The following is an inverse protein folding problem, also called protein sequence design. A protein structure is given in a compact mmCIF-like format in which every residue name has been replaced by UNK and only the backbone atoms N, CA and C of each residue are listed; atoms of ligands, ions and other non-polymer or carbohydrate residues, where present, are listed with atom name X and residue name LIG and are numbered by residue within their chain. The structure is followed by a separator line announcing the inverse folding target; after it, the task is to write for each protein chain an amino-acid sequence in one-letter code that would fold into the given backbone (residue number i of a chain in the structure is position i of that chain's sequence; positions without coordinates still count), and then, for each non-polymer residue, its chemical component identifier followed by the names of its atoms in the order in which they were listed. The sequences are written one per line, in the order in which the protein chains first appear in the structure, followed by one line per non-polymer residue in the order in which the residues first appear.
data_IF_112599071120
#
_entry.id   IF_112599071120
#
_cell.length_a   1.000
_cell.length_b   1.000
_cell.length_c   1.000
_cell.angle_alpha   90.00
_cell.angle_beta   90.00
_cell.angle_gamma   90.00
#
_symmetry.space_group_name_H-M   'P 1'
#
loop_
_entity.id
_entity.type
_entity.pdbx_description
1 polymer ?
#
# COMPACT_ATOMS: atom_id res chain seq x y z
N UNK A 1 6.67 -18.03 0.01
CA UNK A 1 7.84 -17.55 0.17
C UNK A 1 7.70 -16.25 1.32
N UNK A 2 8.22 -16.42 2.73
CA UNK A 2 8.05 -15.34 3.64
C UNK A 2 8.56 -14.19 3.40
N UNK A 3 8.23 -12.99 3.59
CA UNK A 3 8.40 -11.70 2.80
C UNK A 3 9.53 -11.64 4.42
N UNK A 4 10.35 -10.79 4.36
CA UNK A 4 11.54 -9.90 4.92
C UNK A 4 10.83 -8.43 5.36
N UNK A 5 10.09 -8.06 5.13
CA UNK A 5 9.55 -6.79 5.40
C UNK A 5 8.47 -6.60 6.26
N UNK A 6 8.06 -6.56 7.36
CA UNK A 6 6.52 -6.33 7.93
C UNK A 6 5.85 -5.89 7.27
N UNK A 7 4.26 -5.78 6.70
CA UNK A 7 3.35 -5.06 6.06
C UNK A 7 2.24 -5.02 7.06
N UNK A 8 1.66 -3.74 6.84
CA UNK A 8 0.19 -3.11 7.02
C UNK A 8 -0.14 -3.32 6.30
N UNK A 9 -1.49 -3.75 5.96
CA UNK A 9 -2.27 -3.08 4.83
C UNK A 9 -4.28 -2.87 5.60
N UNK A 10 -4.56 -1.56 5.72
CA UNK A 10 -5.29 -1.06 6.13
C UNK A 10 -6.40 -0.57 4.96
N UNK A 11 -7.81 -0.85 5.07
CA UNK A 11 -8.41 -0.40 4.00
C UNK A 11 -9.94 0.26 4.65
N UNK A 12 -9.77 1.48 4.25
CA UNK A 12 -11.16 2.49 4.16
C UNK A 12 -11.97 2.74 3.53
N UNK A 13 -13.31 2.75 3.46
CA UNK A 13 -14.39 3.13 2.97
C UNK A 13 -14.38 4.53 2.70
N UNK A 14 -14.36 4.95 1.30
CA UNK A 14 -14.79 6.42 0.80
C UNK A 14 -15.84 6.68 1.77
N UNK A 15 -15.48 7.89 2.17
CA UNK A 15 -16.65 8.84 2.92
C UNK A 15 -18.13 9.09 1.81
N UNK A 16 -19.45 8.30 2.12
CA UNK A 16 -20.51 9.09 0.76
C UNK A 16 -20.46 10.67 0.98
N UNK A 17 -20.20 11.08 -0.24
CA UNK A 17 -21.14 12.57 -0.54
C UNK A 17 -22.63 12.11 -1.10
N UNK A 18 -23.07 13.57 -0.47
CA UNK A 18 -24.69 13.43 -0.77
C UNK A 18 -25.26 12.85 -2.28
N UNK A 19 -26.17 12.22 -2.42
CA UNK A 19 -26.64 11.41 -3.80
C UNK A 19 -26.21 11.60 -5.14
N UNK A 20 -25.91 12.58 -5.24
CA UNK A 20 -25.38 12.63 -6.92
C UNK A 20 -23.68 13.02 -7.19
N UNK A 21 -23.42 12.23 -5.79
CA UNK A 21 -21.42 12.34 -6.20
C UNK A 21 -20.98 10.68 -6.93
N UNK A 22 -20.78 11.01 -7.41
CA UNK A 22 -19.90 9.60 -7.62
C UNK A 22 -19.40 9.01 -6.66
N UNK A 23 -19.61 7.65 -6.35
CA UNK A 23 -18.76 6.81 -5.32
C UNK A 23 -17.85 7.00 -5.01
N UNK A 24 -16.96 7.62 -3.88
CA UNK A 24 -15.98 7.76 -3.27
C UNK A 24 -14.97 6.51 -3.46
N UNK A 25 -13.31 6.62 -3.99
CA UNK A 25 -12.69 5.44 -3.69
C UNK A 25 -12.51 5.14 -2.42
N UNK A 26 -12.07 4.06 -2.43
CA UNK A 26 -11.70 3.46 -1.07
C UNK A 26 -10.24 3.44 -0.55
N UNK A 27 -10.05 4.12 0.28
CA UNK A 27 -8.42 3.95 0.55
C UNK A 27 -7.59 3.02 1.24
N UNK A 28 -6.94 2.27 0.42
CA UNK A 28 -5.80 1.33 0.60
C UNK A 28 -4.69 2.04 1.16
N UNK A 29 -4.11 2.00 2.42
CA UNK A 29 -2.93 2.17 2.98
C UNK A 29 -2.38 1.15 3.77
N UNK A 30 -1.08 1.37 2.76
CA UNK A 30 0.30 0.32 2.73
C UNK A 30 1.07 0.96 3.77
N UNK A 31 1.10 0.17 4.65
CA UNK A 31 2.71 0.40 5.89
C UNK A 31 3.39 -0.59 5.56
N UNK A 32 4.89 -0.23 5.49
CA UNK A 32 5.82 -0.83 5.56
C UNK A 32 7.28 -0.70 6.50
N UNK A 33 7.33 -1.56 7.08
CA UNK A 33 8.67 -1.83 7.94
C UNK A 33 7.76 -1.56 9.64
N UNK A 34 6.41 -2.10 9.89
CA UNK A 34 5.78 -2.39 10.82
C UNK A 34 4.33 -3.59 10.89
N UNK A 35 3.96 -3.94 11.01
CA UNK A 35 2.73 -4.72 10.81
C UNK A 35 1.72 -4.69 12.23
N UNK A 36 2.10 -3.59 13.00
CA UNK A 36 1.06 -3.42 14.53
C UNK A 36 1.22 -4.73 15.31
N UNK A 37 2.10 -5.84 15.04
CA UNK A 37 2.74 -6.67 16.27
C UNK A 37 3.79 -6.72 16.54
N UNK A 38 4.83 -6.24 15.36
CA UNK A 38 6.28 -5.31 15.89
C UNK A 38 6.99 -4.27 14.30
N UNK A 39 7.88 -4.48 14.24
CA UNK A 39 8.96 -3.63 13.59
C UNK A 39 9.90 -4.71 12.55
N UNK A 40 10.69 -4.56 11.56
CA UNK A 40 12.00 -5.18 11.24
C UNK A 40 13.07 -5.51 12.01
N UNK A 41 13.34 -6.86 13.04
CA UNK A 41 14.20 -6.72 13.77
C UNK A 41 15.84 -6.81 13.23
N UNK A 42 16.22 -6.98 11.85
CA UNK A 42 17.09 -6.73 11.53
C UNK A 42 17.66 -5.71 10.10
N UNK A 43 18.52 -5.29 9.74
CA UNK A 43 18.35 -4.48 8.35
C UNK A 43 18.42 -5.09 7.50
N UNK A 44 17.11 -4.52 6.43
CA UNK A 44 16.73 -5.00 5.63
C UNK A 44 16.91 -3.83 4.53
N UNK A 45 17.86 -3.90 3.27
CA UNK A 45 17.94 -3.03 2.27
C UNK A 45 16.34 -3.49 0.85
N UNK A 46 15.59 -2.64 0.69
CA UNK A 46 14.33 -2.42 0.01
C UNK A 46 14.80 -1.59 -1.47
N UNK A 47 14.69 -2.53 -2.95
CA UNK A 47 14.72 -2.12 -3.45
C UNK A 47 13.13 -1.77 -4.90
N UNK A 48 12.48 -2.52 -4.44
CA UNK A 48 11.29 -2.38 -4.75
C UNK A 48 9.82 -3.04 -4.02
N UNK A 49 8.90 -2.33 -3.92
CA UNK A 49 7.55 -2.86 -3.24
C UNK A 49 6.29 -2.91 -4.69
N UNK A 50 5.97 -4.23 -5.16
CA UNK A 50 4.95 -3.90 -5.81
C UNK A 50 3.82 -4.73 -5.09
N UNK A 51 2.67 -3.60 -5.19
CA UNK A 51 1.29 -4.13 -4.91
C UNK A 51 0.91 -4.45 -6.07
N UNK A 52 -0.36 -5.75 -6.11
CA UNK A 52 -1.19 -6.23 -6.92
C UNK A 52 -2.85 -6.44 -5.86
N UNK A 53 -3.80 -5.31 -6.31
CA UNK A 53 -4.87 -5.75 -5.64
C UNK A 53 -6.48 -5.57 -7.13
N UNK A 54 -6.89 -7.19 -6.73
CA UNK A 54 -8.12 -6.94 -7.64
C UNK A 54 -8.96 -6.05 -7.50
N UNK A 55 -9.42 -5.35 -8.99
CA UNK A 55 -10.52 -4.88 -8.93
C UNK A 55 -11.85 -5.62 -9.06
N UNK A 56 -12.48 -5.00 -7.69
CA UNK A 56 -13.62 -5.29 -7.87
C UNK A 56 -14.88 -5.36 -8.63
N UNK A 57 -14.49 -4.23 -9.89
CA UNK A 57 -15.56 -3.88 -10.22
C UNK A 57 -15.96 -4.41 -11.59
N UNK A 58 -16.94 -5.08 -12.31
CA UNK A 58 -16.79 -5.69 -13.85
C UNK A 58 -17.15 -4.07 -14.34
N UNK A 59 -17.54 -2.84 -13.64
CA UNK A 59 -17.87 -1.92 -14.65
C UNK A 59 -17.05 -1.16 -16.02
N UNK A 60 -17.02 -0.91 -16.69
CA UNK A 60 -16.41 -0.19 -17.41
C UNK A 60 -16.02 1.33 -17.18
N UNK A 61 -16.89 1.37 -16.80
CA UNK A 61 -16.79 2.99 -16.41
C UNK A 61 -16.04 3.64 -15.02
N UNK A 62 -15.76 2.99 -14.01
CA UNK A 62 -14.92 2.93 -13.47
C UNK A 62 -13.61 2.41 -13.39
N UNK A 63 -13.27 1.24 -13.95
CA UNK A 63 -12.44 1.10 -14.35
C UNK A 63 -11.05 1.93 -15.34
N UNK A 64 -11.55 2.99 -15.82
CA UNK A 64 -10.69 3.95 -16.75
C UNK A 64 -10.23 5.22 -15.67
N UNK A 65 -10.82 5.69 -14.92
CA UNK A 65 -10.30 6.33 -13.93
C UNK A 65 -8.98 6.41 -13.55
N UNK A 66 -7.89 7.41 -13.00
CA UNK A 66 -6.51 7.15 -12.91
C UNK A 66 -6.62 6.93 -11.01
N UNK A 67 -6.78 6.08 -10.79
CA UNK A 67 -5.73 5.91 -9.19
C UNK A 67 -5.08 7.38 -8.73
N UNK A 68 -5.86 8.22 -7.63
CA UNK A 68 -5.01 9.09 -7.15
C UNK A 68 -4.28 8.42 -6.09
N UNK A 69 -2.67 8.83 -6.67
CA UNK A 69 -1.93 8.59 -5.63
C UNK A 69 -0.89 9.39 -4.68
N UNK A 70 -1.86 9.43 -3.27
CA UNK A 70 -0.73 10.49 -2.63
C UNK A 70 -0.14 10.02 -1.37
N UNK A 71 1.13 10.35 -1.86
CA UNK A 71 2.26 10.02 -0.53
C UNK A 71 2.04 10.82 0.40
N UNK A 72 2.04 10.11 1.40
CA UNK A 72 2.32 11.16 2.69
C UNK A 72 3.52 10.28 3.63
N UNK A 73 4.85 10.33 3.17
CA UNK A 73 5.78 10.00 3.28
C UNK A 73 6.25 10.78 4.94
N UNK A 74 6.40 10.53 5.59
CA UNK A 74 6.59 11.57 7.36
C UNK A 74 8.25 12.23 6.79
N UNK A 75 8.63 13.67 6.90
CA UNK A 75 9.93 14.02 6.67
C UNK A 75 10.92 13.26 6.79
N UNK A 76 11.56 12.82 5.69
CA UNK A 76 12.44 11.84 5.67
C UNK A 76 14.09 12.83 6.70
N UNK A 77 14.58 12.31 7.60
CA UNK A 77 16.12 12.87 7.79
C UNK A 77 16.74 12.10 7.80
N UNK A 78 17.19 11.53 7.32
CA UNK A 78 18.60 10.44 6.68
C UNK A 78 18.08 9.80 5.17
N UNK A 79 19.62 9.76 4.91
CA UNK A 79 19.99 9.13 3.63
C UNK A 79 19.55 7.54 3.29
N UNK A 80 19.09 6.90 4.60
CA UNK A 80 19.05 5.18 4.69
C UNK A 80 17.62 5.14 4.41
N UNK A 81 16.48 5.64 5.02
CA UNK A 81 15.52 5.98 4.28
C UNK A 81 14.79 6.07 2.87
N UNK A 82 15.77 6.00 1.82
CA UNK A 82 14.93 6.92 0.67
C UNK A 82 14.79 8.59 0.49
N UNK A 83 15.60 9.15 0.06
CA UNK A 83 15.50 10.87 0.21
C UNK A 83 13.78 10.91 -0.49
N UNK A 84 13.90 10.10 -2.01
CA UNK A 84 12.88 10.17 -2.49
C UNK A 84 11.68 8.88 -2.62
N UNK A 85 10.40 8.45 -3.03
CA UNK A 85 9.83 7.13 -3.42
C UNK A 85 8.96 8.11 -4.42
N UNK A 86 9.44 6.91 -5.73
CA UNK A 86 8.37 6.81 -6.26
C UNK A 86 7.43 6.28 -6.67
N UNK A 87 5.58 6.42 -7.40
CA UNK A 87 4.75 5.16 -7.17
C UNK A 87 4.52 5.11 -8.67
N UNK A 88 4.81 3.79 -9.08
CA UNK A 88 4.50 3.50 -10.70
C UNK A 88 3.40 2.95 -10.82
N UNK A 89 2.29 3.02 -11.30
CA UNK A 89 1.39 2.78 -11.53
C UNK A 89 1.44 1.64 -12.64
N UNK A 90 0.92 0.44 -13.05
CA UNK A 90 0.78 -0.50 -14.11
C UNK A 90 -0.43 -0.63 -14.38
N UNK A 91 -1.08 -0.63 -15.71
CA UNK A 91 -2.60 -0.08 -15.66
C UNK A 91 -3.18 -0.53 -17.10
N UNK A 92 -1.97 -2.01 -17.81
CA UNK A 92 -1.83 -2.61 -18.44
C UNK A 92 -2.95 -3.79 -17.99
N UNK A 93 -3.55 -4.18 -16.69
CA UNK A 93 -4.95 -5.20 -16.71
C UNK A 93 -5.66 -4.16 -16.07
N UNK A 94 -6.86 -4.22 -16.35
CA UNK A 94 -8.38 -3.63 -15.93
C UNK A 94 -9.04 -4.54 -15.07
N UNK A 95 -8.53 -5.68 -14.88
CA UNK A 95 -8.43 -6.31 -13.67
C UNK A 95 -8.16 -6.14 -12.66
N UNK A 96 -7.19 -6.24 -12.53
CA UNK A 96 -6.06 -5.59 -11.66
C UNK A 96 -5.47 -4.18 -11.29
N UNK A 97 -5.60 -3.34 -10.70
CA UNK A 97 -4.58 -2.45 -9.93
C UNK A 97 -3.21 -3.32 -9.34
N UNK A 98 -2.34 -2.34 -10.15
CA UNK A 98 -1.15 -2.87 -9.89
C UNK A 98 -0.18 -1.04 -9.58
N UNK A 99 0.36 -1.29 -8.66
CA UNK A 99 1.74 -0.28 -8.51
C UNK A 99 2.85 -0.88 -7.95
N UNK A 100 3.88 0.02 -8.09
CA UNK A 100 5.38 -0.58 -7.63
C UNK A 100 5.94 1.39 -6.78
N UNK A 101 6.37 0.51 -5.51
CA UNK A 101 6.42 1.50 -4.82
C UNK A 101 8.49 1.34 -4.57
N UNK A 102 8.77 2.96 -5.34
CA UNK A 102 10.58 2.29 -6.03
C UNK A 102 11.02 3.53 -5.28
N UNK A 103 11.94 3.39 -3.93
CA UNK A 103 12.70 4.76 -3.73
C UNK A 103 13.81 4.93 -4.03
N UNK A 104 14.29 6.08 -4.37
CA UNK A 104 15.54 7.07 -5.19
C UNK A 104 16.50 5.79 -5.15
N UNK A 105 17.26 5.43 -4.38
CA UNK A 105 18.13 5.11 -3.81
C UNK A 105 17.83 3.70 -2.99
N UNK A 106 18.08 2.51 -2.51
CA UNK A 106 17.65 1.19 -1.82
C UNK A 106 17.47 1.71 0.03
N UNK A 107 16.29 1.45 0.12
CA UNK A 107 15.89 2.10 1.55
C UNK A 107 16.38 1.14 2.30
N UNK A 108 17.16 1.49 3.47
CA UNK A 108 17.65 0.59 4.39
C UNK A 108 16.12 0.51 5.76
N UNK A 109 15.81 -0.33 5.53
CA UNK A 109 14.98 -0.47 7.43
C UNK A 109 15.43 -1.13 8.13
N UNK A 110 15.48 -0.49 9.34
CA UNK A 110 16.62 -0.89 10.24
C UNK A 110 15.70 -1.15 11.95
N UNK A 111 14.06 -0.96 11.74
CA UNK A 111 13.33 -1.21 12.74
C UNK A 111 12.93 -0.41 13.38
N UNK A 112 13.92 1.57 13.12
CA UNK A 112 13.58 2.54 13.52
C UNK A 112 12.22 3.52 13.06
N UNK A 113 11.78 3.23 11.99
CA UNK A 113 11.03 3.99 10.76
C UNK A 113 10.07 2.66 9.86
N UNK A 114 8.95 3.31 9.86
CA UNK A 114 8.33 2.80 8.88
C UNK A 114 8.03 3.69 7.33
N UNK A 115 7.40 3.95 6.34
CA UNK A 115 6.54 4.06 5.50
C UNK A 115 5.04 3.89 5.36
N UNK A 116 4.25 4.70 5.33
CA UNK A 116 2.92 4.62 4.58
C UNK A 116 2.85 5.19 3.03
N UNK A 117 2.09 4.24 2.38
CA UNK A 117 1.53 5.07 0.78
C UNK A 117 -0.14 4.53 0.92
N UNK A 118 -0.34 5.85 0.33
CA UNK A 118 -1.47 5.91 0.60
C UNK A 118 -2.59 6.30 -0.83
N UNK A 119 -3.13 5.26 -1.23
CA UNK A 119 -3.89 4.91 -2.30
C UNK A 119 -5.49 4.95 -2.51
N UNK A 120 -5.85 5.45 -3.70
CA UNK A 120 -7.13 5.25 -3.88
C UNK A 120 -7.66 4.05 -4.56
N UNK A 121 -8.41 3.22 -4.43
CA UNK A 121 -9.10 2.06 -4.70
C UNK A 121 -10.51 2.08 -5.32
N UNK A 122 -10.85 1.63 -5.94
CA UNK A 122 -12.12 1.19 -7.16
C UNK A 122 -13.36 1.30 -5.83
N UNK A 123 -14.24 1.38 -5.25
CA UNK A 123 -14.97 0.74 -4.25
C UNK A 123 -16.08 -0.63 -4.93
N UNK A 124 -16.47 -1.01 -3.65
CA UNK A 124 -17.08 -2.31 -4.31
C UNK A 124 -16.64 -3.77 -3.56
N UNK A 125 -15.50 -3.53 -2.72
CA UNK A 125 -15.36 -4.98 -2.05
C UNK A 125 -15.37 -4.82 -0.30
N UNK A 126 -15.89 -5.83 0.54
CA UNK A 126 -15.97 -5.74 1.86
C UNK A 126 -14.49 -6.26 2.35
N UNK A 127 -13.47 -6.94 1.15
CA UNK A 127 -12.48 -7.11 1.81
C UNK A 127 -11.62 -8.17 0.28
N UNK A 128 -10.44 -7.88 0.06
CA UNK A 128 -9.45 -8.21 -1.00
C UNK A 128 -8.19 -8.93 -1.07
N UNK A 129 -7.98 -9.74 -1.60
CA UNK A 129 -6.67 -10.42 -1.02
C UNK A 129 -5.41 -9.10 -2.19
N UNK A 130 -4.61 -8.98 -1.60
CA UNK A 130 -3.80 -7.49 -1.74
C UNK A 130 -2.55 -8.83 -1.42
N UNK A 131 -1.67 -8.92 -3.12
CA UNK A 131 -0.56 -9.13 -3.10
C UNK A 131 0.40 -8.40 -3.17
N UNK A 132 1.44 -8.81 -2.59
CA UNK A 132 2.37 -7.63 -2.01
C UNK A 132 4.02 -8.72 -2.40
N UNK A 133 4.74 -8.21 -3.47
CA UNK A 133 5.68 -8.42 -3.87
C UNK A 133 7.35 -7.75 -3.65
N UNK A 134 8.03 -7.84 -2.84
CA UNK A 134 8.99 -7.17 -2.57
C UNK A 134 10.58 -7.46 -3.47
N UNK A 135 11.22 -6.70 -3.35
CA UNK A 135 12.79 -6.67 -4.00
C UNK A 135 13.64 -6.26 -2.67
N UNK A 136 13.95 -7.58 -2.30
CA UNK A 136 14.72 -7.14 -0.59
C UNK A 136 15.97 -8.24 -0.78
N UNK A 137 16.86 -7.49 0.08
CA UNK A 137 18.10 -8.00 0.90
C UNK A 137 18.51 -8.01 2.18
N UNK A 138 18.50 -9.04 2.92
CA UNK A 138 19.18 -8.88 4.56
C UNK A 138 20.11 -8.69 4.78
N UNK A 139 20.97 -8.22 5.53
CA UNK A 139 21.88 -6.84 5.78
C UNK A 139 23.14 -8.21 5.53
N UNK A 140 23.97 -7.20 4.08
CA UNK A 140 25.47 -8.32 3.77
C UNK A 140 24.80 -9.32 3.17
N UNK A 141 23.79 -9.73 2.59
CA UNK A 141 22.92 -10.62 1.94
C UNK A 141 22.90 -10.31 0.65
N UNK A 142 22.32 -11.61 -0.41
CA UNK A 142 21.95 -10.68 -1.84
C UNK A 142 20.78 -10.90 -2.00
N UNK A 143 19.93 -9.95 -2.80
CA UNK A 143 19.01 -9.44 -3.53
C UNK A 143 17.75 -10.89 -3.51
N UNK A 144 16.45 -10.61 -3.28
CA UNK A 144 15.43 -11.89 -4.05
C UNK A 144 14.57 -11.25 -4.01
N UNK A 145 13.73 -11.34 -4.87
CA UNK A 145 12.49 -11.08 -5.18
C UNK A 145 11.17 -11.95 -4.50
N UNK A 146 10.58 -11.64 -3.11
CA UNK A 146 9.53 -12.90 -2.38
C UNK A 146 8.15 -11.63 -2.41
N UNK A 147 6.89 -12.93 -2.64
CA UNK A 147 5.87 -12.57 -2.73
C UNK A 147 4.83 -13.10 -1.60
N UNK A 148 4.38 -12.78 -1.13
CA UNK A 148 3.32 -12.96 0.03
C UNK A 148 1.42 -12.58 -0.42
N UNK A 149 0.53 -12.98 0.33
CA UNK A 149 -1.02 -12.40 -0.21
C UNK A 149 -1.46 -12.27 1.06
N UNK A 150 -1.72 -10.67 1.48
CA UNK A 150 -2.37 -10.31 2.60
C UNK A 150 -4.14 -10.40 2.12
N UNK A 151 -5.01 -10.72 3.70
CA UNK A 151 -6.43 -10.67 3.29
C UNK A 151 -6.35 -8.85 3.86
N UNK A 152 -6.91 -8.00 3.14
CA UNK A 152 -7.40 -6.64 3.92
C UNK A 152 -9.19 -6.92 3.31
N UNK A 153 -9.21 -6.48 4.94
CA UNK A 153 -10.90 -6.33 5.31
C UNK A 153 -11.10 -4.72 5.13
N UNK A 154 -12.01 -4.14 4.81
CA UNK A 154 -12.60 -3.02 4.71
C UNK A 154 -13.09 -2.59 6.39
N UNK A 155 -12.08 -1.79 6.36
CA UNK A 155 -12.65 -1.01 7.92
C UNK A 155 -14.00 -0.86 8.59
N UNK A 156 -14.46 -0.64 9.38
CA UNK A 156 -15.87 -0.41 8.87
C UNK A 156 -16.16 1.28 9.41
N UNK A 157 -16.98 2.22 8.72
CA UNK A 157 -16.53 3.60 8.84
C UNK A 157 -17.33 3.54 10.04
N UNK A 158 -16.37 4.33 11.21
CA UNK A 158 -16.39 4.89 11.72
C UNK A 158 -17.81 6.36 11.86
N UNK A 159 -18.47 6.06 12.21
CA UNK A 159 -19.93 7.42 12.56
C UNK A 159 -19.57 7.16 13.76
N UNK A 160 -18.68 8.75 14.05
CA UNK A 160 -18.89 9.23 14.85
C UNK A 160 -20.51 9.82 15.41
N UNK A 161 -21.19 9.10 15.76
CA UNK A 161 -21.91 9.23 16.77
C UNK A 161 -22.22 10.66 17.45
N UNK A 162 -22.86 11.30 17.52
CA UNK A 162 -22.83 12.58 17.87
C UNK A 162 -22.67 13.15 19.05
N UNK A 163 -21.82 13.90 20.32
CA UNK A 163 -22.14 14.31 21.44
C UNK A 163 -23.39 15.29 21.33
N UNK A 164 -24.58 15.57 21.79
CA UNK A 164 -24.80 16.66 21.77
C UNK A 164 -24.54 16.92 23.55
#
# INVERSE_FOLDING_TARGET
MTLLLPYRVDITPGSATTDDAPPRYHQLRLTVGEDGRGRVEQPVRCARITVSVPSATSDPALARQPLAISTTVPSVRSSAQGQEWWIVPDTTDPAVTVFACVPEVPARFDGTWAVSFLIELDPGFESTAVEITEETAADGGPAGSRSSRVVATVLPTTTSEGQV
#
